data_IF_939436898647
#
_entry.id   IF_939436898647
#
_cell.length_a   1.000
_cell.length_b   1.000
_cell.length_c   1.000
_cell.angle_alpha   90.00
_cell.angle_beta   90.00
_cell.angle_gamma   90.00
#
_symmetry.space_group_name_H-M   'P 1'
#
loop_
_entity.id
_entity.type
_entity.pdbx_description
1 polymer ?
#
# COMPACT_ATOMS: atom_id res chain seq x y z
N UNK A 1 -11.95 8.27 -50.17
CA UNK A 1 -12.48 9.35 -50.03
C UNK A 1 -13.04 9.19 -48.67
N UNK A 2 -13.76 8.26 -47.64
CA UNK A 2 -14.24 8.16 -46.62
C UNK A 2 -12.90 8.73 -45.05
N UNK A 3 -11.94 8.68 -45.62
CA UNK A 3 -10.57 8.64 -44.89
C UNK A 3 -10.08 9.65 -44.41
N UNK A 4 -10.64 10.95 -45.29
CA UNK A 4 -9.98 12.09 -45.51
C UNK A 4 -10.63 13.09 -44.70
N UNK A 5 -11.93 12.99 -44.77
CA UNK A 5 -12.87 14.03 -44.10
C UNK A 5 -13.01 13.61 -42.37
N UNK A 6 -12.67 12.38 -42.01
CA UNK A 6 -12.03 11.87 -40.57
C UNK A 6 -11.50 13.00 -39.77
N UNK A 7 -9.90 13.07 -40.66
CA UNK A 7 -8.82 13.51 -40.76
C UNK A 7 -9.10 15.46 -40.14
N UNK A 8 -10.18 15.98 -41.14
CA UNK A 8 -10.23 17.17 -40.98
C UNK A 8 -10.79 17.15 -40.08
N UNK A 9 -11.96 16.55 -39.65
CA UNK A 9 -13.40 16.51 -38.34
C UNK A 9 -12.06 16.44 -37.27
N UNK A 10 -11.92 15.93 -37.16
CA UNK A 10 -10.56 15.44 -35.75
C UNK A 10 -9.78 16.30 -35.57
N UNK A 11 -8.98 17.27 -36.28
CA UNK A 11 -8.08 18.14 -36.10
C UNK A 11 -9.23 19.59 -35.98
N UNK A 12 -10.13 19.49 -36.26
CA UNK A 12 -11.28 20.93 -35.69
C UNK A 12 -11.74 20.33 -34.35
N UNK A 13 -12.22 19.48 -34.02
CA UNK A 13 -12.46 18.94 -32.81
C UNK A 13 -11.79 17.61 -31.46
N UNK A 14 -10.43 17.83 -32.02
CA UNK A 14 -9.26 18.19 -30.82
C UNK A 14 -9.39 18.26 -29.47
N UNK A 15 -9.91 19.61 -29.24
CA UNK A 15 -10.11 19.79 -27.72
C UNK A 15 -11.43 19.28 -27.10
N UNK A 16 -12.67 18.64 -27.79
CA UNK A 16 -13.82 17.98 -27.60
C UNK A 16 -13.42 16.46 -27.32
N UNK A 17 -12.63 15.97 -28.06
CA UNK A 17 -12.10 14.79 -28.11
C UNK A 17 -11.20 14.29 -26.79
N UNK A 18 -10.09 15.38 -26.69
CA UNK A 18 -9.60 15.06 -25.30
C UNK A 18 -10.56 15.38 -24.11
N UNK A 19 -11.19 16.17 -23.70
CA UNK A 19 -11.97 16.41 -22.87
C UNK A 19 -13.03 14.96 -22.89
N UNK A 20 -13.44 14.32 -23.85
CA UNK A 20 -14.38 13.44 -23.76
C UNK A 20 -13.45 12.22 -23.25
N UNK A 21 -12.01 11.78 -24.06
CA UNK A 21 -11.55 10.40 -23.40
C UNK A 21 -10.71 10.41 -21.97
N UNK A 22 -10.48 12.03 -21.59
CA UNK A 22 -10.23 12.34 -19.94
C UNK A 22 -11.13 12.19 -19.24
N UNK A 23 -12.52 12.48 -19.52
CA UNK A 23 -13.77 12.10 -18.76
C UNK A 23 -13.70 10.90 -18.85
N UNK A 24 -13.93 9.48 -20.09
CA UNK A 24 -14.10 8.24 -19.50
C UNK A 24 -12.91 7.56 -18.59
N UNK A 25 -11.54 7.68 -19.15
CA UNK A 25 -10.85 7.16 -18.20
C UNK A 25 -11.14 7.83 -16.84
N UNK A 26 -11.91 8.84 -16.01
CA UNK A 26 -11.78 9.16 -14.71
C UNK A 26 -12.89 8.45 -14.68
N UNK A 27 -13.89 8.30 -14.87
CA UNK A 27 -15.27 7.30 -14.81
C UNK A 27 -14.91 6.11 -14.85
N UNK A 28 -13.78 5.42 -15.89
CA UNK A 28 -13.71 4.11 -15.67
C UNK A 28 -12.90 3.59 -14.48
N UNK A 29 -11.64 4.66 -13.97
CA UNK A 29 -10.69 5.03 -12.79
C UNK A 29 -11.83 4.81 -11.29
N UNK A 30 -12.75 5.93 -11.56
CA UNK A 30 -13.68 5.91 -10.35
C UNK A 30 -14.18 4.57 -10.24
N UNK A 31 -14.85 3.83 -11.29
CA UNK A 31 -15.30 2.72 -10.72
C UNK A 31 -14.74 1.52 -10.29
N UNK A 32 -13.64 1.57 -11.01
CA UNK A 32 -12.54 0.11 -9.80
C UNK A 32 -12.42 0.56 -8.81
N UNK A 33 -12.96 1.66 -7.84
CA UNK A 33 -12.85 2.16 -6.76
C UNK A 33 -14.28 1.92 -6.09
N UNK A 34 -15.39 2.21 -6.77
CA UNK A 34 -16.80 1.51 -6.36
C UNK A 34 -16.74 0.03 -6.15
N UNK A 35 -16.14 -0.53 -6.98
CA UNK A 35 -15.96 -2.04 -7.09
C UNK A 35 -15.50 -3.07 -6.19
N UNK A 36 -15.17 -2.35 -5.01
CA UNK A 36 -14.32 -2.92 -3.62
C UNK A 36 -15.31 -3.87 -3.26
N UNK A 37 -14.49 -4.62 -3.45
CA UNK A 37 -15.64 -5.95 -2.71
C UNK A 37 -15.26 -6.20 -0.91
N UNK A 38 -16.91 -5.90 -0.52
CA UNK A 38 -17.25 -5.92 1.07
C UNK A 38 -16.81 -7.47 1.33
N UNK A 39 -15.45 -7.41 2.09
CA UNK A 39 -15.57 -8.97 3.17
C UNK A 39 -16.65 -9.26 3.26
N UNK A 40 -16.85 -10.48 3.59
CA UNK A 40 -18.51 -10.97 3.91
C UNK A 40 -18.02 -11.10 5.78
N UNK A 41 -19.06 -10.48 6.47
CA UNK A 41 -19.06 -10.60 7.63
C UNK A 41 -19.20 -12.44 8.64
N UNK A 42 -18.30 -12.35 9.78
CA UNK A 42 -17.73 -13.59 10.23
C UNK A 42 -18.95 -13.83 10.94
N UNK A 43 -20.05 -14.73 11.02
CA UNK A 43 -21.32 -14.72 11.72
C UNK A 43 -20.38 -15.65 12.88
N UNK A 44 -20.18 -15.08 14.09
CA UNK A 44 -19.75 -16.00 14.94
C UNK A 44 -20.76 -17.10 15.67
N UNK A 45 -20.90 -18.45 15.25
CA UNK A 45 -21.63 -19.39 15.57
C UNK A 45 -21.40 -19.99 17.22
N UNK A 46 -22.06 -19.85 18.10
CA UNK A 46 -21.54 -19.68 19.36
C UNK A 46 -21.76 -21.55 19.33
N UNK A 47 -20.56 -22.32 19.70
CA UNK A 47 -20.36 -23.69 19.63
C UNK A 47 -21.57 -24.79 20.98
N UNK A 48 -22.43 -25.50 20.03
CA UNK A 48 -23.29 -25.90 20.78
C UNK A 48 -22.38 -26.84 21.93
N UNK A 49 -22.68 -26.85 23.33
CA UNK A 49 -22.13 -27.30 23.97
C UNK A 49 -22.51 -28.75 24.16
N UNK A 50 -21.25 -29.46 25.04
CA UNK A 50 -21.40 -30.34 24.70
C UNK A 50 -20.92 -30.81 26.51
N UNK A 51 -21.66 -31.58 27.20
CA UNK A 51 -21.04 -32.09 28.79
C UNK A 51 -19.67 -32.29 28.85
N UNK A 52 -19.19 -32.38 30.04
CA UNK A 52 -17.78 -32.55 30.55
C UNK A 52 -17.27 -33.95 30.27
N UNK A 53 -16.54 -34.21 29.60
CA UNK A 53 -15.62 -35.29 29.94
C UNK A 53 -14.23 -35.04 30.52
N UNK A 54 -13.81 -35.16 31.43
CA UNK A 54 -12.46 -35.43 32.22
C UNK A 54 -11.79 -36.37 31.63
N UNK A 55 -11.09 -35.59 30.25
CA UNK A 55 -9.92 -36.23 29.34
C UNK A 55 -9.04 -35.51 29.74
N UNK A 56 -7.45 -35.88 30.42
CA UNK A 56 -6.17 -35.24 29.82
C UNK A 56 -5.94 -35.01 28.29
N UNK A 57 -5.87 -34.05 28.34
CA UNK A 57 -5.82 -33.68 26.82
C UNK A 57 -4.13 -33.32 26.71
N UNK A 58 -3.28 -33.78 26.14
CA UNK A 58 -2.20 -33.46 25.48
C UNK A 58 -2.49 -31.58 25.10
N UNK A 59 -1.74 -30.81 25.53
CA UNK A 59 -1.81 -29.37 24.93
C UNK A 59 -1.59 -29.71 23.73
N UNK A 60 -2.34 -29.08 22.95
CA UNK A 60 -2.41 -28.76 21.28
C UNK A 60 -1.29 -27.70 21.11
N UNK A 61 -0.25 -28.59 20.52
CA UNK A 61 1.36 -28.18 19.83
C UNK A 61 0.75 -27.20 19.14
N UNK A 62 1.66 -25.77 19.58
CA UNK A 62 1.27 -24.62 18.36
C UNK A 62 1.09 -24.66 17.12
N UNK A 63 -0.26 -24.13 16.75
CA UNK A 63 -0.32 -24.44 15.38
C UNK A 63 0.41 -23.39 14.59
N UNK A 64 0.91 -24.18 13.89
CA UNK A 64 1.88 -23.16 12.30
C UNK A 64 1.63 -21.93 12.56
N UNK A 65 2.24 -20.82 12.93
CA UNK A 65 1.95 -19.20 12.83
C UNK A 65 2.41 -19.23 11.48
N UNK A 66 1.02 -18.94 10.79
CA UNK A 66 1.39 -18.39 9.28
C UNK A 66 2.57 -17.76 9.19
N UNK A 67 3.38 -16.87 8.10
CA UNK A 67 4.73 -16.30 8.12
C UNK A 67 3.98 -15.39 6.84
N UNK A 68 4.54 -14.67 6.97
CA UNK A 68 5.12 -13.18 5.88
C UNK A 68 6.28 -13.21 5.33
N UNK A 69 7.13 -12.85 3.73
CA UNK A 69 7.97 -12.00 3.87
C UNK A 69 7.82 -11.11 3.18
N UNK A 70 8.89 -9.88 3.63
CA UNK A 70 8.81 -8.51 3.72
C UNK A 70 10.30 -8.02 3.45
N UNK A 71 10.13 -7.86 2.16
CA UNK A 71 11.55 -6.37 2.14
C UNK A 71 11.71 -5.38 2.86
N UNK A 72 12.38 -4.86 3.56
CA UNK A 72 12.82 -3.75 4.55
C UNK A 72 14.21 -3.32 3.61
N UNK A 73 14.32 -2.25 3.37
CA UNK A 73 15.28 -1.01 2.51
C UNK A 73 15.55 -0.02 2.93
N UNK A 74 15.96 0.85 2.51
CA UNK A 74 16.40 2.18 2.94
C UNK A 74 17.56 2.41 3.72
N UNK A 75 17.24 3.69 4.98
CA UNK A 75 17.95 3.70 5.83
C UNK A 75 17.71 2.89 6.83
N UNK A 76 17.88 1.79 7.31
CA UNK A 76 17.95 0.68 8.10
C UNK A 76 19.31 -0.05 8.23
N UNK A 77 19.43 -0.45 9.60
CA UNK A 77 20.99 -0.91 9.80
C UNK A 77 20.93 -2.08 8.99
N UNK A 78 20.33 -3.07 8.76
CA UNK A 78 20.17 -4.06 7.99
C UNK A 78 19.20 -4.54 6.78
N UNK A 79 19.15 -3.90 5.75
CA UNK A 79 17.88 -3.88 4.47
C UNK A 79 18.28 -5.79 4.41
N UNK A 80 17.04 -5.95 3.67
CA UNK A 80 16.96 -7.56 3.25
C UNK A 80 15.25 -7.83 3.43
N UNK A 81 15.58 -9.32 3.17
CA UNK A 81 14.11 -9.71 3.35
C UNK A 81 14.23 -10.49 4.49
N UNK A 82 13.03 -10.25 4.88
CA UNK A 82 12.37 -10.91 6.55
C UNK A 82 11.11 -11.80 6.51
N UNK A 83 11.16 -12.53 6.96
CA UNK A 83 10.06 -13.74 7.73
C UNK A 83 9.51 -13.42 8.76
N UNK A 84 8.50 -12.77 8.87
CA UNK A 84 7.66 -11.92 10.08
C UNK A 84 6.17 -12.68 10.29
N UNK A 85 5.77 -13.07 11.30
CA UNK A 85 4.24 -13.44 11.40
C UNK A 85 3.52 -12.69 11.03
N UNK A 86 2.32 -13.74 10.42
CA UNK A 86 0.84 -12.88 9.75
C UNK A 86 0.49 -11.77 11.14
N UNK A 87 0.23 -10.74 10.52
CA UNK A 87 -0.51 -9.56 11.14
C UNK A 87 0.34 -8.78 11.67
N UNK A 88 2.03 -9.22 11.45
CA UNK A 88 2.90 -7.97 11.90
C UNK A 88 2.73 -6.70 11.38
N UNK A 89 3.52 -5.52 12.32
CA UNK A 89 3.27 -4.50 12.02
C UNK A 89 4.88 -3.95 10.64
N UNK A 90 4.37 -2.78 10.43
CA UNK A 90 5.89 -2.31 9.98
C UNK A 90 7.08 -1.86 11.20
N UNK A 91 6.36 -1.59 12.26
CA UNK A 91 7.33 -1.25 13.15
C UNK A 91 8.22 -3.01 13.57
N UNK A 92 7.63 -3.88 13.30
CA UNK A 92 8.01 -5.23 13.62
C UNK A 92 8.97 -5.47 12.45
N UNK A 93 8.79 -4.80 11.44
CA UNK A 93 9.77 -5.18 10.65
C UNK A 93 11.06 -4.26 10.31
N UNK A 94 10.67 -3.22 10.89
CA UNK A 94 12.16 -2.22 10.79
C UNK A 94 12.75 -2.39 12.34
N UNK A 95 12.38 -3.07 13.55
CA UNK A 95 12.83 -3.24 14.38
C UNK A 95 13.75 -5.05 14.23
N UNK A 96 13.31 -5.91 13.44
CA UNK A 96 13.49 -7.21 13.06
C UNK A 96 15.03 -6.62 11.73
N UNK A 97 14.97 -5.73 11.13
CA UNK A 97 15.95 -5.13 10.23
C UNK A 97 17.22 -4.42 11.17
N UNK A 98 17.29 -4.14 12.83
CA UNK A 98 18.03 -3.67 13.41
C UNK A 98 17.36 -2.44 13.82
N UNK A 99 16.37 -1.79 13.47
CA UNK A 99 15.55 -0.28 13.32
C UNK A 99 16.55 0.68 12.46
N UNK A 100 15.89 1.71 12.31
CA UNK A 100 16.54 2.78 11.20
C UNK A 100 18.07 2.99 11.59
N UNK A 101 18.83 3.48 10.61
CA UNK A 101 20.13 4.13 10.52
C UNK A 101 20.19 6.03 11.23
N UNK A 102 21.45 5.91 11.27
CA UNK A 102 21.43 7.15 12.04
C UNK A 102 20.76 8.34 10.72
N UNK A 103 20.51 8.14 10.01
CA UNK A 103 20.19 9.29 8.62
C UNK A 103 18.29 8.92 8.69
N UNK A 104 17.74 7.28 9.13
CA UNK A 104 17.12 6.98 8.88
C UNK A 104 15.24 7.91 9.60
N UNK A 105 14.42 8.30 9.01
CA UNK A 105 13.32 8.68 9.40
C UNK A 105 11.68 7.86 9.20
N UNK A 106 11.94 7.46 10.72
CA UNK A 106 10.85 5.95 11.10
C UNK A 106 9.59 7.06 11.30
N UNK A 107 9.57 8.36 11.59
CA UNK A 107 8.44 9.06 11.64
C UNK A 107 7.23 9.61 10.62
N UNK A 108 8.11 9.22 9.42
CA UNK A 108 7.30 9.03 8.07
C UNK A 108 6.72 8.38 7.55
N UNK A 109 6.89 6.99 8.63
CA UNK A 109 6.24 5.93 8.16
C UNK A 109 5.50 5.44 9.23
N UNK A 110 3.87 5.22 8.68
CA UNK A 110 2.80 4.45 9.77
C UNK A 110 3.42 2.96 10.43
N UNK A 111 3.88 3.36 11.59
CA UNK A 111 4.52 2.08 12.20
C UNK A 111 3.53 0.96 12.57
N UNK A 112 2.52 1.25 12.95
CA UNK A 112 1.00 0.69 13.26
C UNK A 112 0.60 0.18 11.50
N UNK A 113 0.78 0.07 10.80
CA UNK A 113 0.65 -0.43 9.76
C UNK A 113 0.45 -1.83 9.39
N UNK A 114 -0.29 -2.61 9.20
CA UNK A 114 -0.26 -4.34 9.55
C UNK A 114 0.37 -4.73 8.16
N UNK A 115 1.52 -5.63 7.82
CA UNK A 115 2.08 -5.99 6.77
C UNK A 115 1.06 -7.36 6.37
N UNK A 116 1.52 -7.22 4.90
CA UNK A 116 1.14 -8.11 4.03
C UNK A 116 1.96 -8.42 3.38
N UNK A 117 2.11 -10.25 2.76
CA UNK A 117 2.94 -11.11 2.37
C UNK A 117 3.37 -10.23 0.89
N UNK A 118 4.53 -10.57 0.45
CA UNK A 118 5.04 -9.59 -0.77
C UNK A 118 5.23 -8.20 -0.47
N UNK A 119 5.30 -7.32 0.45
CA UNK A 119 5.18 -6.14 0.87
C UNK A 119 6.83 -5.22 1.36
N UNK A 120 6.75 -4.35 0.40
CA UNK A 120 8.13 -3.65 0.70
C UNK A 120 8.23 -2.70 1.77
N UNK A 121 9.07 -2.56 2.64
CA UNK A 121 8.64 -1.53 3.53
C UNK A 121 10.25 -0.53 3.05
N UNK A 122 10.07 0.50 2.99
CA UNK A 122 11.26 1.31 2.75
C UNK A 122 11.17 2.60 3.76
N UNK A 123 12.40 2.71 4.03
CA UNK A 123 12.82 3.87 5.33
C UNK A 123 13.60 5.32 4.68
N UNK A 124 12.44 6.26 4.49
CA UNK A 124 13.08 7.55 3.99
C UNK A 124 14.64 7.94 4.71
N UNK A 125 15.47 9.10 4.05
CA UNK A 125 16.45 9.34 4.54
C UNK A 125 15.63 10.88 5.53
N UNK A 126 16.06 11.20 6.62
CA UNK A 126 15.86 12.87 7.25
C UNK A 126 16.25 13.82 6.17
N UNK A 127 16.83 13.67 5.47
CA UNK A 127 17.04 14.81 4.54
C UNK A 127 16.18 15.10 2.96
N UNK A 128 15.77 13.86 2.99
CA UNK A 128 14.49 14.79 2.13
C UNK A 128 13.61 15.12 2.57
N UNK A 129 13.25 16.14 3.89
CA UNK A 129 12.46 17.07 4.14
C UNK A 129 13.03 18.26 3.50
N UNK A 130 13.93 18.31 2.84
CA UNK A 130 14.11 20.01 2.31
C UNK A 130 14.31 19.94 0.46
N UNK A 131 13.99 18.71 0.01
CA UNK A 131 13.33 18.76 -1.63
C UNK A 131 12.22 19.22 -1.65
N UNK A 132 11.28 18.33 -0.99
CA UNK A 132 9.99 18.92 -1.73
C UNK A 132 9.06 19.78 -0.64
N UNK A 133 9.69 20.80 -0.21
CA UNK A 133 9.10 22.50 0.11
C UNK A 133 9.93 23.35 -0.62
N UNK A 134 9.61 23.63 -1.60
CA UNK A 134 10.29 24.94 -2.20
C UNK A 134 8.89 24.98 -3.20
N UNK A 135 7.86 25.53 -3.31
CA UNK A 135 6.64 26.12 -4.00
C UNK A 135 7.18 27.64 -4.29
N UNK A 136 7.80 27.81 -3.94
CA UNK A 136 8.84 29.17 -3.74
C UNK A 136 9.37 30.25 -4.84
N UNK A 137 10.10 29.59 -5.71
CA UNK A 137 10.53 30.22 -7.21
C UNK A 137 10.02 30.48 -8.34
N UNK A 138 8.51 30.63 -8.50
CA UNK A 138 7.94 31.26 -9.59
C UNK A 138 7.95 32.68 -8.91
N UNK A 139 9.23 33.40 -9.17
CA UNK A 139 9.12 34.45 -9.45
C UNK A 139 9.51 35.03 -11.26
N UNK A 140 8.30 35.22 -11.43
CA UNK A 140 8.12 35.18 -13.16
C UNK A 140 9.22 36.98 -13.53
N UNK A 141 10.07 36.54 -14.49
CA UNK A 141 10.61 37.64 -15.17
C UNK A 141 9.74 39.12 -15.85
N UNK A 142 8.92 40.15 -14.70
CA UNK A 142 8.51 40.92 -15.49
C UNK A 142 8.63 42.26 -14.81
N UNK A 143 9.89 43.28 -15.48
CA UNK A 143 9.56 44.24 -16.39
C UNK A 143 10.46 44.84 -16.97
#
# INVERSE_FOLDING_TARGET
MASEGLRDWVGRNRGGLAVGVIGMVAVGVAALFLQRPMAPPIIVQPPASPTPVVATRPSPAPSPTAVILVDVGGEVAHPGLYQLPLGSRVNDAVTIAGGPSEAGDVQRLNLAARLADGQQVRVPAKAERRATADPGDLTTPAR
#
